data_IF_919787861009
#
_entry.id   IF_919787861009
#
_cell.length_a   1.000
_cell.length_b   1.000
_cell.length_c   1.000
_cell.angle_alpha   90.00
_cell.angle_beta   90.00
_cell.angle_gamma   90.00
#
_symmetry.space_group_name_H-M   'P 1'
#
loop_
_entity.id
_entity.type
_entity.pdbx_description
1 polymer ?
#
# COMPACT_ATOMS: atom_id res chain seq x y z
N UNK A 1 -9.44 -13.66 -11.13
CA UNK A 1 -9.02 -13.84 -9.81
C UNK A 1 -8.06 -14.81 -10.29
N UNK A 2 -8.38 -15.82 -10.83
CA UNK A 2 -7.26 -17.00 -10.73
C UNK A 2 -5.99 -16.31 -11.48
N UNK A 3 -5.91 -15.53 -12.29
CA UNK A 3 -4.66 -15.06 -12.83
C UNK A 3 -3.63 -14.26 -12.10
N UNK A 4 -4.08 -13.42 -10.83
CA UNK A 4 -3.49 -12.86 -9.92
C UNK A 4 -3.15 -13.90 -8.84
N UNK A 5 -3.90 -14.62 -8.45
CA UNK A 5 -3.30 -15.97 -7.48
C UNK A 5 -2.14 -16.73 -8.20
N UNK A 6 -2.60 -17.13 -9.69
CA UNK A 6 -1.19 -18.10 -10.71
C UNK A 6 -0.14 -17.05 -10.35
N UNK A 7 -0.04 -16.01 -10.67
CA UNK A 7 1.13 -15.30 -10.88
C UNK A 7 1.65 -15.00 -9.69
N UNK A 8 1.03 -14.42 -8.37
CA UNK A 8 1.55 -15.22 -6.65
C UNK A 8 2.06 -16.40 -6.63
N UNK A 9 1.16 -17.37 -6.76
CA UNK A 9 1.82 -19.05 -6.63
C UNK A 9 3.17 -18.83 -7.42
N UNK A 10 3.75 -18.74 -8.21
CA UNK A 10 4.76 -18.53 -9.23
C UNK A 10 5.66 -17.99 -8.92
N UNK A 11 5.15 -16.44 -8.10
CA UNK A 11 6.59 -16.38 -7.14
C UNK A 11 7.36 -16.54 -6.29
N UNK A 12 5.91 -17.42 -5.08
CA UNK A 12 5.87 -18.36 -4.42
C UNK A 12 7.05 -19.28 -4.35
N UNK A 13 6.61 -19.76 -5.50
CA UNK A 13 7.65 -21.19 -6.00
C UNK A 13 9.20 -20.63 -6.71
N UNK A 14 9.56 -19.58 -6.51
CA UNK A 14 10.86 -19.10 -6.72
C UNK A 14 11.39 -18.71 -5.47
N UNK A 15 12.51 -19.43 -5.26
CA UNK A 15 13.21 -19.38 -3.68
C UNK A 15 12.85 -18.25 -3.23
N UNK A 16 12.22 -18.49 -1.35
CA UNK A 16 12.22 -16.93 -0.82
C UNK A 16 12.89 -16.66 -0.33
N UNK A 17 14.13 -17.38 -0.40
CA UNK A 17 15.79 -16.55 -0.05
C UNK A 17 16.11 -15.46 -0.64
N UNK A 18 15.91 -15.76 -2.41
CA UNK A 18 16.40 -14.23 -3.65
C UNK A 18 15.29 -13.40 -3.19
N UNK A 19 14.13 -13.61 -3.12
CA UNK A 19 12.97 -12.50 -2.77
C UNK A 19 13.45 -11.45 -1.66
N UNK A 20 13.79 -12.31 -0.17
CA UNK A 20 13.84 -12.15 0.92
C UNK A 20 15.30 -10.78 0.87
N UNK A 21 16.39 -11.35 0.50
CA UNK A 21 17.57 -10.40 -0.01
C UNK A 21 17.55 -9.17 -1.08
N UNK A 22 16.64 -9.46 -2.07
CA UNK A 22 16.28 -8.47 -2.73
C UNK A 22 15.26 -7.28 -2.51
N UNK A 23 14.51 -7.77 -1.38
CA UNK A 23 13.52 -6.70 -0.71
C UNK A 23 14.25 -6.19 0.17
N UNK A 24 14.97 -6.82 1.08
CA UNK A 24 16.31 -5.93 2.01
C UNK A 24 17.06 -4.55 0.75
N UNK A 25 17.22 -5.82 0.16
CA UNK A 25 18.22 -4.90 -1.04
C UNK A 25 17.81 -3.35 -1.60
N UNK A 26 16.56 -3.08 -2.42
CA UNK A 26 15.60 -2.53 -2.77
C UNK A 26 15.12 -1.14 -1.04
N UNK A 27 15.19 -1.66 -0.17
CA UNK A 27 14.60 -1.13 0.40
C UNK A 27 15.65 0.49 1.28
N UNK A 28 16.89 0.00 0.61
CA UNK A 28 18.33 0.96 1.66
C UNK A 28 19.02 1.28 0.38
N UNK A 29 18.35 1.98 -0.33
CA UNK A 29 18.76 3.30 -0.97
C UNK A 29 19.01 4.37 0.10
N UNK A 30 19.82 5.45 -0.20
CA UNK A 30 19.99 6.45 0.89
C UNK A 30 18.78 7.87 1.28
N UNK A 31 18.22 7.48 -0.26
CA UNK A 31 17.03 8.80 -0.32
C UNK A 31 16.03 8.24 0.09
N UNK A 32 15.72 6.58 -0.01
CA UNK A 32 14.48 6.40 0.35
C UNK A 32 14.45 6.03 2.08
N UNK A 33 15.81 6.01 2.80
CA UNK A 33 16.21 6.00 3.92
C UNK A 33 15.88 7.84 4.61
N UNK A 34 15.98 8.57 3.81
CA UNK A 34 15.85 10.00 4.04
C UNK A 34 14.23 10.12 3.90
N UNK A 35 13.51 9.66 2.58
CA UNK A 35 11.70 10.19 2.49
C UNK A 35 11.21 9.30 3.94
N UNK A 36 11.64 8.33 4.11
CA UNK A 36 11.02 7.32 5.10
C UNK A 36 11.00 8.52 6.47
N UNK A 37 12.17 8.63 7.05
CA UNK A 37 12.78 9.94 8.35
C UNK A 37 11.88 10.92 8.51
N UNK A 38 11.99 11.62 7.18
CA UNK A 38 11.87 13.17 7.01
C UNK A 38 9.96 13.33 7.49
N UNK A 39 9.92 14.45 7.93
CA UNK A 39 8.65 14.92 7.88
C UNK A 39 7.99 15.85 7.80
N UNK A 40 8.94 16.46 6.53
CA UNK A 40 8.76 17.59 5.61
C UNK A 40 7.12 17.26 4.77
N UNK A 41 6.48 18.59 4.88
CA UNK A 41 5.12 18.43 3.74
C UNK A 41 5.11 17.69 2.31
N UNK A 42 6.36 18.65 1.73
CA UNK A 42 6.83 17.80 0.59
C UNK A 42 7.49 16.61 0.48
N UNK A 43 7.91 16.17 1.43
CA UNK A 43 8.59 14.74 1.42
C UNK A 43 7.19 13.78 1.95
N UNK A 44 6.38 14.48 2.65
CA UNK A 44 5.18 13.61 2.89
C UNK A 44 3.95 13.38 1.63
N UNK A 45 3.95 14.36 0.71
CA UNK A 45 3.26 14.56 -0.31
C UNK A 45 4.05 13.82 -1.26
N UNK A 46 5.17 13.25 -1.26
CA UNK A 46 6.16 13.27 -2.84
C UNK A 46 5.15 11.33 -3.06
N UNK A 47 5.75 10.95 -4.44
CA UNK A 47 4.75 9.78 -4.97
C UNK A 47 5.78 8.63 -4.70
N UNK A 48 7.45 9.29 -4.57
CA UNK A 48 7.88 8.33 -3.89
C UNK A 48 8.03 7.48 -2.66
N UNK A 49 7.60 8.63 -1.72
CA UNK A 49 7.65 8.31 -0.80
C UNK A 49 6.15 7.11 -0.71
N UNK A 50 4.96 7.52 -0.91
CA UNK A 50 3.50 6.60 -0.84
C UNK A 50 4.19 5.47 -1.88
N UNK A 51 4.80 5.21 -3.03
CA UNK A 51 4.89 4.04 -3.97
C UNK A 51 5.87 2.96 -3.17
N UNK A 52 6.67 3.51 -2.16
CA UNK A 52 7.87 2.92 -1.64
C UNK A 52 7.73 2.15 -0.20
N UNK A 53 6.62 3.25 0.65
CA UNK A 53 5.60 2.67 1.88
C UNK A 53 4.99 1.74 1.17
N UNK A 54 3.80 1.56 -0.11
CA UNK A 54 2.65 0.72 -0.24
C UNK A 54 3.39 -0.68 -1.08
N UNK A 55 4.79 -0.68 -1.32
CA UNK A 55 5.49 -1.66 -2.05
C UNK A 55 6.19 -2.16 -0.66
N UNK A 56 6.62 -1.66 0.37
CA UNK A 56 7.24 -2.57 1.55
C UNK A 56 6.30 -3.09 2.22
N UNK A 57 5.23 -2.61 2.32
CA UNK A 57 4.17 -3.15 2.79
C UNK A 57 3.52 -4.21 2.42
N UNK A 58 3.30 -4.68 0.74
CA UNK A 58 2.85 -5.85 0.08
C UNK A 58 3.78 -6.67 0.32
N UNK A 59 5.69 -6.32 -0.02
CA UNK A 59 6.74 -7.19 -0.06
C UNK A 59 6.79 -8.24 1.57
N UNK A 60 6.71 -7.34 2.23
CA UNK A 60 6.55 -7.65 3.80
C UNK A 60 5.42 -8.77 4.18
N UNK A 61 4.09 -8.70 3.80
CA UNK A 61 3.30 -9.77 3.90
C UNK A 61 3.34 -10.57 2.77
N UNK A 62 3.89 -10.88 2.17
CA UNK A 62 3.99 -11.63 1.08
C UNK A 62 5.42 -12.58 1.73
N UNK A 63 6.27 -12.23 2.04
CA UNK A 63 7.47 -12.73 2.68
C UNK A 63 6.71 -13.71 4.06
N UNK A 64 6.19 -12.73 4.65
CA UNK A 64 5.33 -13.20 5.96
C UNK A 64 4.64 -14.53 5.53
N UNK A 65 3.76 -14.00 4.70
CA UNK A 65 2.90 -15.43 4.47
C UNK A 65 3.51 -16.55 3.75
N UNK A 66 4.90 -16.47 3.23
CA UNK A 66 5.59 -17.67 2.48
C UNK A 66 6.16 -18.35 3.51
N UNK A 67 7.23 -17.51 4.97
CA UNK A 67 7.52 -17.78 6.23
C UNK A 67 6.48 -19.21 7.05
N UNK A 68 5.37 -18.62 7.08
CA UNK A 68 4.11 -19.15 7.88
C UNK A 68 3.79 -20.44 7.15
N UNK A 69 3.54 -20.49 5.93
CA UNK A 69 3.22 -21.38 4.76
C UNK A 69 4.32 -22.71 4.95
N UNK A 70 5.59 -22.22 4.94
CA UNK A 70 6.55 -23.43 4.61
C UNK A 70 6.70 -23.29 5.77
N UNK A 71 6.35 -22.93 7.04
CA UNK A 71 6.61 -23.56 8.23
C UNK A 71 5.86 -24.59 8.62
N UNK A 72 4.55 -24.36 8.30
CA UNK A 72 3.44 -25.25 8.60
C UNK A 72 3.37 -26.62 7.55
N UNK A 73 4.05 -26.20 6.48
CA UNK A 73 4.24 -27.50 5.39
C UNK A 73 5.64 -28.39 5.83
N UNK A 74 6.68 -27.94 6.53
CA UNK A 74 8.01 -28.71 7.40
C UNK A 74 7.28 -29.21 8.72
N UNK A 75 6.20 -28.81 9.64
CA UNK A 75 5.80 -29.56 10.37
C UNK A 75 4.82 -30.77 10.04
N UNK A 76 4.71 -30.97 8.19
CA UNK A 76 3.94 -32.12 8.24
C UNK A 76 2.89 -31.82 7.68
N UNK A 77 2.33 -30.53 7.53
CA UNK A 77 0.62 -30.19 7.19
C UNK A 77 0.56 -30.17 5.47
N UNK A 78 -0.12 -30.53 4.58
CA UNK A 78 -0.38 -30.66 3.43
C UNK A 78 -0.49 -28.99 3.05
N UNK A 79 0.32 -28.76 1.94
CA UNK A 79 0.41 -27.71 1.02
C UNK A 79 -1.12 -26.62 1.25
N UNK A 80 -2.39 -27.43 0.89
CA UNK A 80 -3.13 -26.82 0.81
C UNK A 80 -3.95 -25.97 1.75
N UNK A 81 -3.85 -27.52 3.19
CA UNK A 81 -3.85 -27.00 4.54
C UNK A 81 -3.37 -25.90 5.15
N UNK A 82 -1.98 -26.05 4.78
CA UNK A 82 -1.05 -24.78 5.40
C UNK A 82 -1.41 -23.74 4.76
N UNK A 83 -1.81 -22.94 3.51
CA UNK A 83 -2.19 -21.99 3.02
C UNK A 83 -3.70 -21.71 3.92
N UNK A 84 -4.56 -22.40 3.54
CA UNK A 84 -6.00 -22.52 4.48
C UNK A 84 -5.69 -22.21 5.59
N UNK A 85 -5.03 -22.17 6.24
CA UNK A 85 -4.60 -22.20 7.29
C UNK A 85 -3.62 -20.30 7.61
N UNK A 86 -3.33 -19.78 6.82
CA UNK A 86 -2.72 -18.45 7.34
C UNK A 86 -3.53 -17.56 5.82
N UNK A 87 -5.23 -17.94 5.59
CA UNK A 87 -6.00 -17.12 4.79
C UNK A 87 -6.19 -15.84 5.30
N UNK A 88 -5.88 -14.76 6.84
CA UNK A 88 -6.45 -14.37 6.88
C UNK A 88 -4.76 -12.94 6.64
N UNK A 89 -3.44 -14.09 6.43
CA UNK A 89 -2.28 -13.23 5.82
C UNK A 89 -2.36 -13.27 4.47
N UNK A 90 -3.00 -13.99 3.61
CA UNK A 90 -3.52 -14.31 2.25
C UNK A 90 -4.38 -13.36 1.53
N UNK A 91 -5.35 -12.76 2.80
CA UNK A 91 -6.54 -11.78 2.31
C UNK A 91 -5.51 -10.23 2.89
N UNK A 92 -5.02 -10.19 3.90
CA UNK A 92 -4.12 -8.91 3.83
C UNK A 92 -3.34 -8.39 2.59
N UNK A 93 -2.41 -9.44 1.95
CA UNK A 93 -1.42 -10.02 1.38
C UNK A 93 -2.23 -9.13 -0.02
N UNK A 94 -3.34 -9.56 -0.26
CA UNK A 94 -4.25 -9.73 -1.88
C UNK A 94 -4.61 -7.91 -1.29
N UNK A 95 -4.66 -7.70 -0.62
CA UNK A 95 -5.55 -6.37 -0.22
C UNK A 95 -4.54 -4.96 -0.10
N UNK A 96 -3.00 -5.24 0.37
CA UNK A 96 -2.36 -4.46 -0.01
C UNK A 96 -1.77 -4.36 -1.05
N UNK A 97 -1.88 -5.58 -2.31
CA UNK A 97 -1.03 -5.58 -3.66
C UNK A 97 -2.44 -4.92 -4.48
N UNK A 98 -3.74 -4.82 -4.33
CA UNK A 98 -5.04 -3.72 -4.55
C UNK A 98 -4.52 -2.69 -4.44
N UNK A 99 -4.44 -2.38 -3.16
CA UNK A 99 -4.34 -1.02 -2.78
C UNK A 99 -2.94 -0.34 -3.43
N UNK A 100 -1.82 -0.84 -3.81
CA UNK A 100 -0.79 -0.63 -3.98
C UNK A 100 -1.22 -0.09 -5.45
N UNK A 101 -1.60 -1.29 -6.18
CA UNK A 101 -2.02 -1.27 -8.04
C UNK A 101 -2.85 -0.05 -8.21
N UNK A 102 -3.93 -0.08 -7.23
CA UNK A 102 -5.01 1.02 -7.17
C UNK A 102 -3.96 2.64 -6.99
N UNK A 103 -3.17 2.96 -6.42
CA UNK A 103 -2.30 3.96 -6.08
C UNK A 103 -1.46 4.10 -7.07
N UNK A 104 -0.82 3.31 -8.14
CA UNK A 104 -0.08 3.73 -9.01
C UNK A 104 -0.40 4.18 -10.78
N UNK A 105 -1.89 3.02 -10.28
CA UNK A 105 -2.99 3.74 -11.85
C UNK A 105 -3.37 5.13 -11.17
N UNK A 106 -3.62 5.39 -10.17
CA UNK A 106 -4.22 6.81 -9.90
C UNK A 106 -3.09 7.69 -10.33
N UNK A 107 -2.07 7.08 -10.18
CA UNK A 107 -0.76 8.24 -10.32
C UNK A 107 -0.37 8.56 -11.69
N UNK A 108 -0.41 7.32 -12.39
CA UNK A 108 -0.11 7.33 -13.56
C UNK A 108 -1.29 8.45 -14.38
N UNK A 109 -2.65 8.04 -13.70
CA UNK A 109 -3.27 8.96 -14.77
C UNK A 109 -3.82 10.50 -14.22
N UNK A 110 -3.06 10.70 -12.92
CA UNK A 110 -3.16 12.06 -12.51
C UNK A 110 -2.10 13.14 -13.14
N UNK A 111 -1.09 12.63 -13.67
CA UNK A 111 0.10 13.30 -13.79
C UNK A 111 0.08 14.33 -14.85
N UNK A 112 0.48 15.82 -14.54
CA UNK A 112 -0.18 16.98 -15.06
C UNK A 112 -1.03 17.47 -14.56
N UNK A 113 -1.50 16.89 -14.06
CA UNK A 113 -3.11 17.77 -13.49
C UNK A 113 -3.42 17.95 -11.95
N UNK A 114 -2.28 19.03 -11.53
CA UNK A 114 -2.43 19.56 -10.00
C UNK A 114 -3.30 18.84 -9.02
N UNK A 115 -4.56 18.72 -9.52
CA UNK A 115 -5.39 18.74 -8.44
C UNK A 115 -5.89 17.10 -8.14
N UNK A 116 -5.12 16.89 -9.10
CA UNK A 116 -6.12 15.21 -9.03
C UNK A 116 -4.58 14.74 -8.46
N UNK A 117 -3.55 15.19 -8.75
CA UNK A 117 -1.86 15.17 -7.90
C UNK A 117 -2.36 15.17 -6.43
N UNK A 118 -2.91 15.97 -6.22
CA UNK A 118 -3.22 16.31 -4.56
C UNK A 118 -4.50 15.36 -4.37
N UNK A 119 -5.04 15.01 -5.15
CA UNK A 119 -5.91 14.16 -4.16
C UNK A 119 -5.23 12.13 -4.54
N UNK A 120 -4.43 12.01 -5.28
CA UNK A 120 -3.46 11.46 -5.40
C UNK A 120 -2.37 11.40 -4.28
N UNK A 121 -1.75 12.28 -3.71
CA UNK A 121 -1.47 12.44 -2.38
C UNK A 121 -2.37 12.42 -1.11
N UNK A 122 -3.22 12.63 -1.45
CA UNK A 122 -4.21 12.23 -0.26
C UNK A 122 -4.62 10.53 0.03
N UNK A 123 -4.79 10.26 -1.30
CA UNK A 123 -4.94 8.52 -1.37
C UNK A 123 -3.91 7.98 -0.76
N UNK A 124 -2.76 8.15 -1.25
CA UNK A 124 -1.58 6.98 -0.39
C UNK A 124 -1.55 7.99 1.11
N UNK A 125 -1.37 9.01 1.25
CA UNK A 125 -1.40 8.78 2.78
C UNK A 125 -2.27 8.15 3.47
N UNK A 126 -3.62 8.26 3.01
CA UNK A 126 -4.79 7.65 4.18
C UNK A 126 -4.59 6.24 3.75
N UNK A 127 -3.76 5.36 2.52
CA UNK A 127 -3.92 4.30 2.89
C UNK A 127 -2.93 4.02 3.71
N UNK A 128 -1.64 4.82 3.60
CA UNK A 128 -0.30 4.93 5.01
C UNK A 128 -1.35 4.98 6.12
N UNK A 129 -1.72 5.99 6.45
CA UNK A 129 -2.76 6.09 8.09
C UNK A 129 -3.55 4.73 8.65
N UNK A 130 -4.00 4.36 7.46
CA UNK A 130 -5.23 3.40 7.46
C UNK A 130 -4.41 1.81 8.27
N UNK A 131 -3.28 1.85 8.01
CA UNK A 131 -2.54 1.27 8.34
C UNK A 131 -0.94 1.46 9.58
N UNK A 132 -1.12 2.61 9.87
CA UNK A 132 0.00 3.08 10.67
C UNK A 132 0.42 1.95 11.76
N UNK A 133 -0.33 1.67 12.47
CA UNK A 133 0.18 0.32 13.35
C UNK A 133 0.50 -0.92 13.03
N UNK A 134 0.61 -1.56 11.41
CA UNK A 134 1.24 -2.30 10.95
C UNK A 134 2.56 -1.46 10.79
N UNK A 135 3.02 -0.54 10.10
CA UNK A 135 3.90 0.36 9.95
C UNK A 135 5.18 0.31 11.02
N UNK A 136 4.43 0.60 12.20
CA UNK A 136 5.02 0.88 13.46
C UNK A 136 6.47 -0.28 13.83
N UNK A 137 5.09 -1.07 13.92
CA UNK A 137 5.07 -2.21 14.57
C UNK A 137 6.45 -3.35 13.28
N UNK A 138 6.13 -2.87 12.46
CA UNK A 138 7.25 -3.43 11.26
C UNK A 138 9.14 -2.35 11.07
N UNK A 139 8.35 -1.35 11.84
CA UNK A 139 10.06 -0.36 12.18
C UNK A 139 10.42 0.15 10.88
N UNK A 140 8.92 0.28 9.41
CA UNK A 140 8.99 1.20 8.36
C UNK A 140 8.92 2.68 9.13
N UNK A 141 7.87 3.20 9.77
CA UNK A 141 7.92 4.78 10.51
C UNK A 141 8.14 4.46 11.29
N UNK A 142 8.50 5.55 12.27
CA UNK A 142 8.86 6.42 13.64
C UNK A 142 7.64 7.21 13.92
N UNK A 143 7.34 6.82 15.10
CA UNK A 143 6.53 7.72 15.85
C UNK A 143 5.67 9.20 15.35
N UNK A 144 6.60 9.96 15.28
CA UNK A 144 7.05 11.21 14.62
C UNK A 144 6.24 11.74 13.51
N UNK A 145 6.77 10.56 12.66
CA UNK A 145 6.26 10.38 11.27
C UNK A 145 5.00 10.25 11.04
N UNK A 146 3.98 9.45 11.68
CA UNK A 146 2.85 8.72 11.82
C UNK A 146 1.91 9.84 12.37
N UNK A 147 2.88 10.73 13.38
CA UNK A 147 1.70 11.63 13.79
C UNK A 147 1.98 12.76 12.37
N UNK A 148 2.95 13.15 11.67
CA UNK A 148 3.29 14.14 10.50
C UNK A 148 2.60 13.54 9.47
N UNK A 149 1.99 12.09 9.52
CA UNK A 149 1.10 12.05 8.05
C UNK A 149 -0.36 12.05 8.37
N UNK A 150 -0.66 11.72 9.53
CA UNK A 150 -2.12 12.14 10.10
C UNK A 150 -2.52 13.65 10.28
N UNK A 151 -1.24 14.79 10.37
CA UNK A 151 -1.50 15.92 10.04
C UNK A 151 -1.77 16.72 9.12
N UNK A 152 -1.01 15.65 8.21
CA UNK A 152 -1.18 15.99 6.67
C UNK A 152 -1.99 15.79 5.91
N UNK A 153 -2.48 14.28 6.46
CA UNK A 153 -4.30 13.85 5.35
C UNK A 153 -4.82 14.98 6.25
N UNK A 154 -5.35 15.35 7.05
CA UNK A 154 -5.86 16.37 7.42
C UNK A 154 -6.32 17.25 7.23
N UNK A 155 -4.44 17.89 6.56
CA UNK A 155 -4.30 19.64 6.07
C UNK A 155 -4.55 19.51 4.40
N UNK A 156 -4.71 18.04 4.16
CA UNK A 156 -4.99 18.01 2.71
C UNK A 156 -6.74 17.76 2.22
N UNK A 157 -7.58 17.14 3.19
CA UNK A 157 -8.78 17.07 3.43
C UNK A 157 -9.38 18.54 3.45
N UNK A 158 -9.14 19.40 4.13
CA UNK A 158 -9.27 20.94 4.70
C UNK A 158 -8.75 21.34 2.94
N UNK A 159 -7.71 21.52 2.24
CA UNK A 159 -7.11 21.69 1.26
C UNK A 159 -8.24 21.34 -0.09
N UNK A 160 -8.67 20.09 -0.26
CA UNK A 160 -9.42 19.90 -1.27
C UNK A 160 -11.08 19.64 -1.17
N UNK A 161 -11.59 20.57 0.11
CA UNK A 161 -12.75 20.55 0.26
C UNK A 161 -13.26 21.37 -0.75
N UNK A 162 -13.20 22.36 -0.89
CA UNK A 162 -13.22 23.29 -2.13
C UNK A 162 -13.81 22.81 -3.56
N UNK A 163 -12.55 21.53 -4.14
CA UNK A 163 -12.79 21.24 -5.29
C UNK A 163 -14.05 19.54 -5.48
N UNK A 164 -14.01 19.11 -4.00
CA UNK A 164 -14.71 17.92 -3.68
C UNK A 164 -16.05 17.72 -4.37
N UNK A 165 -16.91 18.98 -5.04
CA UNK A 165 -18.28 18.84 -5.80
C UNK A 165 -17.88 18.10 -7.44
N UNK A 166 -17.01 19.40 -7.51
CA UNK A 166 -16.38 19.20 -8.89
C UNK A 166 -15.82 18.01 -9.50
N UNK A 167 -15.05 17.73 -8.40
CA UNK A 167 -14.41 16.01 -8.71
C UNK A 167 -15.81 15.13 -8.54
N UNK A 168 -16.55 14.71 -8.45
CA UNK A 168 -17.92 14.23 -7.62
C UNK A 168 -18.31 14.13 -9.06
N UNK A 169 -18.75 15.51 -9.53
CA UNK A 169 -19.49 15.78 -10.98
C UNK A 169 -18.71 15.37 -11.72
N UNK A 170 -17.56 15.31 -12.09
CA UNK A 170 -16.56 15.02 -13.47
C UNK A 170 -17.02 13.15 -13.36
N UNK A 171 -16.96 12.37 -12.60
CA UNK A 171 -17.73 10.99 -13.05
C UNK A 171 -18.57 11.08 -13.44
N UNK A 172 -19.29 12.49 -13.80
CA UNK A 172 -20.61 11.69 -15.07
C UNK A 172 -21.76 11.18 -14.37
N UNK A 173 -21.76 10.76 -13.24
CA UNK A 173 -22.69 9.56 -12.65
C UNK A 173 -24.20 10.04 -12.63
N UNK A 174 -25.25 9.81 -13.66
CA UNK A 174 -26.21 10.31 -13.59
C UNK A 174 -26.97 9.85 -12.38
N UNK A 175 -28.05 11.33 -12.07
CA UNK A 175 -28.80 11.23 -10.96
C UNK A 175 -29.63 9.89 -10.81
N UNK A 176 -30.23 9.14 -11.93
CA UNK A 176 -30.62 8.14 -11.44
C UNK A 176 -30.09 6.34 -11.33
N UNK A 177 -28.74 6.94 -11.38
CA UNK A 177 -28.23 6.30 -10.73
C UNK A 177 -27.26 5.95 -8.91
N UNK A 178 -27.98 7.08 -8.67
CA UNK A 178 -27.76 7.60 -7.33
C UNK A 178 -28.91 6.85 -6.51
N UNK A 179 -29.08 5.99 -5.43
CA UNK A 179 -30.31 5.67 -4.59
C UNK A 179 -30.87 6.93 -4.09
N UNK A 180 -32.08 6.49 -3.56
CA UNK A 180 -32.42 7.70 -2.86
C UNK A 180 -31.76 7.86 -1.31
N UNK A 181 -31.69 9.18 -0.99
CA UNK A 181 -31.19 9.66 -0.08
C UNK A 181 -32.08 9.92 1.03
#
# INVERSE_FOLDING_TARGET
>A
AKDVLGRFARKLGESPVRTLAQTFARGMSARVSELVRSTDEADLRSPEFHSEALQFREDALLSSLAKRVNRRVKSGMATQEAFEACQDHALALARAHIERFTYDAFRKGAEGVPLLEAHCALYGLWRIESDLAWFLENGYLAPDKARAIRHQVNALVGELRTSALGVTQAFAIPASCLGPL
#
